data_IF_267856930963
#
_entry.id   IF_267856930963
#
_cell.length_a   1.000
_cell.length_b   1.000
_cell.length_c   1.000
_cell.angle_alpha   90.00
_cell.angle_beta   90.00
_cell.angle_gamma   90.00
#
_symmetry.space_group_name_H-M   'P 1'
#
loop_
_entity.id
_entity.type
_entity.pdbx_description
1 polymer ?
#
# COMPACT_ATOMS: atom_id res chain seq x y z
N UNK A 1 9.08 7.83 1.07
CA UNK A 1 8.34 6.83 0.21
C UNK A 1 8.00 7.87 -1.19
N UNK A 2 7.05 8.81 -1.21
CA UNK A 2 6.59 9.04 -2.73
C UNK A 2 7.80 9.32 -3.44
N UNK A 3 8.30 10.24 -2.91
CA UNK A 3 9.42 11.03 -3.51
C UNK A 3 10.38 9.77 -4.47
N UNK A 4 10.21 8.54 -3.46
CA UNK A 4 11.04 7.51 -4.46
C UNK A 4 9.76 6.60 -5.25
N UNK A 5 8.80 6.43 -4.92
CA UNK A 5 7.71 5.57 -5.57
C UNK A 5 7.62 6.63 -7.43
N UNK A 6 7.30 7.48 -7.26
CA UNK A 6 7.43 8.97 -8.39
C UNK A 6 8.84 9.31 -9.55
N UNK A 7 9.54 8.03 -8.98
CA UNK A 7 10.60 8.20 -9.80
C UNK A 7 10.18 7.53 -11.36
N UNK A 8 9.14 6.74 -11.10
CA UNK A 8 8.69 5.79 -12.01
C UNK A 8 7.07 6.78 -12.06
N UNK A 9 7.41 7.32 -13.69
CA UNK A 9 6.06 8.24 -14.31
C UNK A 9 5.03 7.43 -14.56
N UNK A 10 4.85 6.12 -14.87
CA UNK A 10 3.58 5.84 -15.01
C UNK A 10 3.20 5.18 -13.73
N UNK A 11 4.15 4.91 -13.17
CA UNK A 11 3.35 4.88 -11.24
C UNK A 11 2.66 6.46 -11.05
N UNK A 12 3.00 7.02 -11.09
CA UNK A 12 2.98 8.64 -10.75
C UNK A 12 1.67 9.09 -11.43
N UNK A 13 1.06 8.91 -12.54
CA UNK A 13 -0.04 9.18 -12.91
C UNK A 13 -1.23 8.44 -12.64
N UNK A 14 -0.76 7.14 -11.85
CA UNK A 14 -1.97 6.54 -11.73
C UNK A 14 -2.23 7.23 -10.36
N UNK A 15 -1.62 8.21 -9.29
CA UNK A 15 -1.91 8.80 -8.24
C UNK A 15 -2.87 10.32 -8.85
N UNK A 16 -3.52 10.87 -7.62
CA UNK A 16 -4.07 11.89 -7.26
C UNK A 16 -3.33 13.33 -7.04
N UNK A 17 -2.54 13.81 -7.94
CA UNK A 17 -1.78 14.84 -7.64
C UNK A 17 -2.25 16.00 -6.45
N UNK A 18 -3.74 16.59 -6.28
CA UNK A 18 -4.38 17.25 -5.81
C UNK A 18 -4.05 16.45 -4.32
N UNK A 19 -4.80 15.40 -4.37
CA UNK A 19 -4.42 14.90 -3.15
C UNK A 19 -2.63 14.70 -2.07
N UNK A 20 -1.87 14.12 -3.28
CA UNK A 20 -0.60 14.24 -3.12
C UNK A 20 -0.34 16.07 -2.71
N UNK A 21 -0.46 16.61 -3.32
CA UNK A 21 0.44 18.00 -2.91
C UNK A 21 -0.52 18.59 -1.36
N UNK A 22 -1.97 18.45 -1.48
CA UNK A 22 -2.75 18.85 0.09
C UNK A 22 -1.67 17.86 1.21
N UNK A 23 -1.34 16.55 1.07
CA UNK A 23 -0.92 15.75 2.01
C UNK A 23 -1.88 15.01 2.81
N UNK A 24 -2.85 14.81 1.78
CA UNK A 24 -4.13 13.37 2.46
C UNK A 24 -3.34 12.20 1.98
N UNK A 25 -2.95 12.06 0.52
CA UNK A 25 -2.71 10.67 0.37
C UNK A 25 -1.58 10.18 1.00
N UNK A 26 -0.50 10.76 1.31
CA UNK A 26 0.41 10.08 2.98
C UNK A 26 -0.41 10.08 4.25
N UNK A 27 -1.37 10.59 4.51
CA UNK A 27 -2.17 10.33 5.88
C UNK A 27 -3.29 9.02 5.52
N UNK A 28 -3.47 8.69 3.96
CA UNK A 28 -4.66 7.65 3.48
C UNK A 28 -3.66 6.34 3.97
N UNK A 29 -2.76 6.76 3.43
CA UNK A 29 -1.34 4.93 3.07
C UNK A 29 -0.92 4.81 4.95
N UNK A 30 -0.51 5.85 5.60
CA UNK A 30 -0.69 5.63 6.93
C UNK A 30 -1.71 4.79 7.78
N UNK A 31 -2.81 5.67 7.81
CA UNK A 31 -3.98 4.68 8.07
C UNK A 31 -4.34 3.80 7.50
N UNK A 32 -4.21 2.88 6.50
CA UNK A 32 -4.39 2.50 6.36
C UNK A 32 -3.47 1.40 6.54
N UNK A 33 -2.17 1.26 6.96
CA UNK A 33 -0.85 0.58 7.58
C UNK A 33 -1.52 0.71 8.88
N UNK A 34 -1.39 1.55 9.53
CA UNK A 34 -1.87 1.24 11.34
C UNK A 34 -2.79 0.54 10.95
N UNK A 35 -4.51 0.31 10.69
CA UNK A 35 -5.23 -0.48 11.05
C UNK A 35 -5.09 -1.47 10.30
N UNK A 36 -4.14 -2.04 9.49
CA UNK A 36 -3.87 -3.31 8.94
C UNK A 36 -2.61 -3.81 10.32
N UNK A 37 -2.04 -3.30 11.13
CA UNK A 37 -0.99 -3.40 11.89
C UNK A 37 -2.02 -3.74 13.53
N UNK A 38 -2.64 -2.72 13.66
CA UNK A 38 -3.92 -2.60 14.78
C UNK A 38 -4.75 -4.17 14.54
N UNK A 39 -5.09 -4.52 13.42
CA UNK A 39 -5.76 -5.66 13.04
C UNK A 39 -5.50 -7.08 12.64
N UNK A 40 -4.02 -7.09 12.63
CA UNK A 40 -3.28 -8.02 11.71
C UNK A 40 -4.30 -9.82 12.23
N UNK A 41 -4.38 -9.63 13.49
CA UNK A 41 -4.79 -11.31 14.06
C UNK A 41 -6.90 -11.09 13.74
N UNK A 42 -7.00 -9.77 13.32
CA UNK A 42 -8.94 -9.85 13.13
C UNK A 42 -9.22 -9.29 11.84
N UNK A 43 -8.68 -9.93 10.65
CA UNK A 43 -8.50 -9.71 9.32
C UNK A 43 -10.16 -9.36 8.93
N UNK A 44 -11.18 -9.87 9.33
CA UNK A 44 -12.69 -9.74 9.07
C UNK A 44 -12.90 -8.54 9.67
N UNK A 45 -12.39 -7.66 10.24
CA UNK A 45 -12.81 -6.35 10.93
C UNK A 45 -12.07 -5.60 9.66
N UNK A 46 -11.42 -5.58 8.56
CA UNK A 46 -10.83 -5.17 7.33
C UNK A 46 -11.65 -4.81 6.38
N UNK A 47 -12.74 -6.21 6.27
CA UNK A 47 -13.63 -5.92 5.01
C UNK A 47 -13.70 -4.96 4.34
N UNK A 48 -14.66 -4.30 4.89
CA UNK A 48 -15.23 -3.00 4.74
C UNK A 48 -13.93 -1.76 3.67
N UNK A 49 -12.86 -1.98 4.76
CA UNK A 49 -12.03 -1.12 4.21
C UNK A 49 -10.89 -1.85 2.90
N UNK A 50 -10.81 -3.02 2.97
CA UNK A 50 -10.27 -3.45 1.82
C UNK A 50 -11.21 -3.37 0.60
N UNK A 51 -12.60 -3.09 0.79
CA UNK A 51 -13.15 -3.68 -0.59
C UNK A 51 -13.33 -2.32 -1.24
N UNK A 52 -13.45 -1.18 -0.12
CA UNK A 52 -13.09 0.53 -0.57
C UNK A 52 -11.69 0.37 -1.49
N UNK A 53 -10.76 0.17 -0.56
CA UNK A 53 -9.51 0.03 -1.61
C UNK A 53 -9.31 -0.49 -3.20
N UNK A 54 -9.88 -1.79 -2.92
CA UNK A 54 -10.04 -2.80 -4.20
C UNK A 54 -10.66 -1.60 -5.26
N UNK A 55 -12.14 -1.26 -4.87
CA UNK A 55 -12.78 -0.51 -5.81
C UNK A 55 -12.17 0.83 -6.32
N UNK A 56 -11.11 1.13 -5.63
CA UNK A 56 -10.61 2.23 -5.72
C UNK A 56 -8.74 1.85 -6.94
N UNK A 57 -8.32 1.09 -6.38
CA UNK A 57 -7.47 0.12 -7.34
C UNK A 57 -7.98 -0.07 -8.37
N UNK A 58 -9.22 -0.71 -8.50
CA UNK A 58 -9.69 -1.48 -9.92
C UNK A 58 -10.06 0.07 -11.18
N UNK A 59 -10.55 1.24 -10.27
CA UNK A 59 -10.76 2.58 -10.80
C UNK A 59 -9.55 3.02 -11.41
N UNK A 60 -8.40 3.05 -10.41
CA UNK A 60 -6.96 3.50 -11.14
C UNK A 60 -6.51 2.61 -11.87
N UNK A 61 -6.51 1.56 -11.80
CA UNK A 61 -5.41 0.43 -12.81
C UNK A 61 -4.42 -0.26 -12.03
N UNK A 62 -4.73 -0.38 -10.96
CA UNK A 62 -3.69 -0.85 -10.22
C UNK A 62 -3.37 -2.53 -10.43
N UNK A 63 -2.16 -3.01 -10.73
CA UNK A 63 -1.89 -4.07 -11.34
C UNK A 63 -1.19 -4.98 -10.48
N UNK A 64 -1.24 -6.25 -10.21
CA UNK A 64 0.23 -7.02 -9.44
C UNK A 64 2.01 -6.60 -9.55
N UNK A 65 2.04 -5.95 -10.59
CA UNK A 65 3.02 -5.56 -10.97
C UNK A 65 3.22 -4.47 -10.13
N UNK A 66 2.62 -3.64 -9.96
CA UNK A 66 2.74 -2.19 -8.72
C UNK A 66 2.87 -2.40 -7.80
N UNK A 67 2.61 -3.51 -7.03
CA UNK A 67 2.72 -3.94 -6.11
C UNK A 67 4.15 -3.77 -4.92
N UNK A 68 5.27 -4.41 -5.57
CA UNK A 68 6.77 -4.81 -5.59
C UNK A 68 7.62 -2.80 -5.61
N UNK A 69 6.65 -2.33 -6.38
CA UNK A 69 7.13 -1.04 -6.62
C UNK A 69 6.86 0.35 -5.19
N UNK A 70 5.26 -0.16 -4.49
CA UNK A 70 5.13 0.40 -3.40
C UNK A 70 5.58 -0.16 -2.63
N UNK A 71 6.31 -1.93 -2.27
CA UNK A 71 7.11 -2.26 -1.25
C UNK A 71 8.68 -1.44 -1.03
N UNK A 72 9.20 -1.70 -2.66
CA UNK A 72 10.40 -0.90 -2.82
C UNK A 72 10.47 0.66 -2.25
N UNK A 73 9.46 1.05 -2.21
CA UNK A 73 9.64 2.82 -1.89
C UNK A 73 9.53 3.26 -0.67
N UNK A 74 8.17 2.28 0.24
CA UNK A 74 8.31 2.24 1.61
C UNK A 74 8.92 1.68 2.38
N UNK A 75 9.57 0.39 2.07
CA UNK A 75 10.19 -0.21 3.66
C UNK A 75 11.79 0.45 3.86
N UNK A 76 12.46 1.23 2.40
CA UNK A 76 13.76 2.40 2.92
C UNK A 76 13.00 3.83 3.77
N UNK A 77 11.78 4.01 3.16
CA UNK A 77 11.48 4.89 3.61
C UNK A 77 10.91 5.00 5.43
N UNK A 78 10.24 3.81 5.64
CA UNK A 78 10.42 3.13 7.24
C UNK A 78 11.57 3.71 7.56
N UNK A 79 12.52 2.79 7.25
CA UNK A 79 14.23 3.33 8.11
C UNK A 79 14.55 4.52 8.32
N UNK A 80 14.04 5.45 6.97
CA UNK A 80 14.85 6.91 6.86
C UNK A 80 13.94 7.96 7.93
N UNK A 81 12.68 7.25 8.43
CA UNK A 81 12.07 8.11 9.33
C UNK A 81 12.12 7.58 11.35
N UNK A 82 12.35 6.41 11.20
CA UNK A 82 12.60 5.80 12.56
C UNK A 82 13.95 5.79 12.83
N UNK A 83 14.81 5.68 11.94
CA UNK A 83 15.92 5.51 12.00
C UNK A 83 16.17 4.01 12.21
N UNK A 84 18.01 3.79 11.94
CA UNK A 84 18.52 2.33 11.29
C UNK A 84 18.26 1.35 12.98
N UNK A 85 18.34 2.54 14.31
CA UNK A 85 18.12 1.92 15.55
C UNK A 85 16.98 1.13 16.08
N UNK A 86 15.96 1.83 15.29
CA UNK A 86 14.72 1.32 15.30
C UNK A 86 14.20 -0.01 14.44
N UNK A 87 14.10 0.62 13.08
CA UNK A 87 14.02 0.02 11.69
C UNK A 87 15.25 -0.58 11.84
N UNK A 88 15.43 -1.76 12.37
CA UNK A 88 16.75 -2.69 12.19
C UNK A 88 16.31 -3.71 10.85
N UNK A 89 17.49 -4.37 10.94
CA UNK A 89 16.62 -5.49 9.36
C UNK A 89 15.53 -6.45 9.80
N UNK A 90 15.19 -7.05 10.94
CA UNK A 90 14.59 -8.09 11.40
C UNK A 90 13.61 -7.19 11.34
N UNK A 91 12.87 -6.29 12.15
CA UNK A 91 11.73 -4.37 12.05
C UNK A 91 11.13 -4.83 10.38
N UNK A 92 12.31 -4.64 9.63
CA UNK A 92 11.99 -4.19 8.24
C UNK A 92 11.72 -5.23 7.37
N UNK A 93 11.95 -6.78 7.64
CA UNK A 93 11.76 -7.71 7.21
C UNK A 93 10.19 -8.25 7.32
N UNK A 94 9.87 -8.17 8.86
CA UNK A 94 8.51 -8.67 9.48
C UNK A 94 7.75 -7.13 8.95
N UNK A 95 8.30 -5.75 8.56
CA UNK A 95 6.82 -4.77 7.93
C UNK A 95 7.07 -5.72 6.07
N UNK A 96 8.21 -6.18 5.44
CA UNK A 96 7.88 -6.36 4.01
C UNK A 96 7.21 -7.99 4.16
N UNK A 97 6.92 -8.87 5.04
CA UNK A 97 6.08 -10.05 5.11
C UNK A 97 4.59 -9.62 5.47
N UNK A 98 4.23 -8.63 6.05
CA UNK A 98 3.07 -7.31 6.95
C UNK A 98 2.49 -6.97 5.26
N UNK A 99 3.56 -6.49 4.85
CA UNK A 99 3.11 -5.34 2.84
C UNK A 99 2.19 -6.66 2.47
N UNK A 100 3.56 -8.08 2.23
CA UNK A 100 3.17 -8.90 1.35
C UNK A 100 1.88 -9.50 1.41
N UNK A 101 1.56 -9.90 2.81
CA UNK A 101 0.47 -11.09 2.83
C UNK A 101 -0.62 -9.77 2.57
N UNK A 102 -1.14 -8.31 2.97
CA UNK A 102 -2.40 -7.52 2.75
C UNK A 102 -2.28 -7.10 0.68
N UNK A 103 -1.03 -6.82 0.38
CA UNK A 103 -1.10 -7.16 -1.23
C UNK A 103 -1.55 -7.97 -1.85
N UNK A 104 -1.20 -9.54 -1.04
CA UNK A 104 -1.68 -10.52 -1.86
C UNK A 104 -3.21 -10.93 -1.58
N UNK A 105 -3.88 -10.39 -0.35
CA UNK A 105 -5.68 -10.37 -0.40
C UNK A 105 -6.22 -9.23 -0.95
N UNK A 106 -5.25 -7.76 -1.39
CA UNK A 106 -5.56 -7.12 -2.50
C UNK A 106 -5.84 -7.61 -3.90
N UNK A 107 -4.66 -8.16 -3.95
CA UNK A 107 -4.63 -8.56 -5.88
C UNK A 107 -5.57 -10.03 -5.94
N UNK A 108 -5.80 -10.48 -4.79
CA UNK A 108 -6.57 -11.27 -5.26
C UNK A 108 -8.11 -11.04 -4.75
N UNK A 109 -8.39 -10.29 -4.69
CA UNK A 109 -9.98 -9.03 -4.27
C UNK A 109 -9.76 -8.48 -5.49
N UNK A 110 -9.02 -7.84 -6.60
CA UNK A 110 -8.97 -7.18 -7.57
C UNK A 110 -9.34 -7.82 -8.36
N UNK A 111 -8.64 -8.98 -8.56
CA UNK A 111 -8.63 -9.92 -9.67
C UNK A 111 -10.41 -9.94 -10.06
N UNK A 112 -10.61 -10.54 -8.63
CA UNK A 112 -12.08 -11.12 -8.83
C UNK A 112 -13.08 -9.58 -8.92
N UNK A 113 -12.51 -8.52 -8.83
CA UNK A 113 -13.27 -7.55 -9.02
C UNK A 113 -13.47 -6.84 -10.93
N UNK A 114 -12.02 -7.41 -11.16
CA UNK A 114 -11.61 -7.27 -13.07
C UNK A 114 -12.56 -7.75 -13.72
N UNK A 115 -12.64 -9.40 -13.10
CA UNK A 115 -13.48 -10.24 -13.88
C UNK A 115 -14.50 -10.10 -14.07
N UNK A 116 -15.40 -9.84 -12.55
CA UNK A 116 -16.42 -9.10 -13.14
C UNK A 116 -16.96 -7.80 -13.68
N UNK A 117 -16.18 -7.45 -13.81
CA UNK A 117 -16.40 -5.97 -14.81
C UNK A 117 -16.62 -6.80 -15.95
N UNK A 118 -15.25 -7.47 -16.80
CA UNK A 118 -15.64 -7.95 -18.15
C UNK A 118 -17.03 -8.22 -18.71
#
# INVERSE_FOLDING_TARGET
MYARLFQDAEVKRMFDQAAQVSGEQPKRLAAAILGYAENIDKLGALDGAVARMVARHVQTGVKPEHYPKVAAALLPAIREVLGAEVATDAVLDAWAEAYQFLADILIAKEKQAYQAAA
#
